data_IF_075834550674
#
_entry.id   IF_075834550674
#
_cell.length_a   1.000
_cell.length_b   1.000
_cell.length_c   1.000
_cell.angle_alpha   90.00
_cell.angle_beta   90.00
_cell.angle_gamma   90.00
#
_symmetry.space_group_name_H-M   'P 1'
#
loop_
_entity.id
_entity.type
_entity.pdbx_description
1 polymer ?
#
# COMPACT_ATOMS: atom_id res chain seq x y z
N UNK A 1 -71.35 -48.81 -49.10
CA UNK A 1 -72.16 -47.43 -49.04
C UNK A 1 -71.85 -46.96 -48.18
N UNK A 2 -71.97 -47.17 -46.63
CA UNK A 2 -71.69 -46.97 -45.71
C UNK A 2 -70.45 -45.96 -45.25
N UNK A 3 -69.30 -46.19 -45.40
CA UNK A 3 -68.24 -45.56 -45.61
C UNK A 3 -67.93 -44.56 -46.38
N UNK A 4 -68.14 -44.29 -47.27
CA UNK A 4 -68.74 -42.70 -48.04
C UNK A 4 -69.37 -41.77 -47.41
N UNK A 5 -70.42 -42.03 -46.95
CA UNK A 5 -71.49 -41.53 -45.79
C UNK A 5 -70.65 -40.35 -44.36
N UNK A 6 -69.83 -41.63 -43.93
CA UNK A 6 -69.36 -40.99 -42.52
C UNK A 6 -68.00 -39.96 -42.90
N UNK A 7 -67.54 -40.34 -44.37
CA UNK A 7 -66.24 -39.33 -44.54
C UNK A 7 -66.83 -37.67 -44.91
N UNK A 8 -67.95 -38.12 -46.00
CA UNK A 8 -68.51 -36.91 -46.08
C UNK A 8 -69.23 -36.12 -44.90
N UNK A 9 -69.62 -36.72 -44.20
CA UNK A 9 -70.29 -35.74 -43.12
C UNK A 9 -68.96 -35.29 -42.26
N UNK A 10 -67.72 -36.23 -41.49
CA UNK A 10 -66.88 -35.69 -41.18
C UNK A 10 -66.30 -34.10 -41.79
N UNK A 11 -65.90 -34.43 -42.98
CA UNK A 11 -65.45 -33.33 -43.82
C UNK A 11 -66.29 -32.15 -43.48
N UNK A 12 -67.46 -31.91 -43.57
CA UNK A 12 -68.63 -30.85 -43.25
C UNK A 12 -68.90 -30.35 -41.76
N UNK A 13 -68.48 -31.16 -40.88
CA UNK A 13 -68.58 -30.78 -39.53
C UNK A 13 -67.74 -29.89 -39.00
N UNK A 14 -68.35 -28.58 -38.96
CA UNK A 14 -67.75 -27.54 -38.22
C UNK A 14 -67.08 -27.23 -36.88
N UNK A 15 -68.35 -28.39 -35.79
CA UNK A 15 -68.00 -28.46 -34.67
C UNK A 15 -67.19 -28.95 -33.85
N UNK A 16 -66.24 -29.62 -34.81
CA UNK A 16 -64.75 -29.74 -34.17
C UNK A 16 -63.61 -28.33 -34.15
N UNK A 17 -63.87 -27.47 -34.66
CA UNK A 17 -62.72 -26.17 -34.81
C UNK A 17 -62.77 -25.53 -33.74
N UNK A 18 -63.05 -26.00 -32.37
CA UNK A 18 -62.64 -25.30 -30.95
C UNK A 18 -61.13 -26.38 -30.64
N UNK A 19 -61.52 -27.29 -30.38
CA UNK A 19 -60.10 -28.77 -30.54
C UNK A 19 -58.80 -28.27 -31.25
N UNK A 20 -58.84 -28.26 -32.20
CA UNK A 20 -57.84 -27.64 -33.15
C UNK A 20 -57.29 -26.04 -32.51
N UNK A 21 -57.95 -25.59 -32.06
CA UNK A 21 -57.58 -24.26 -31.90
C UNK A 21 -57.25 -24.02 -29.89
N UNK A 22 -57.65 -25.00 -29.08
CA UNK A 22 -57.70 -25.35 -27.70
C UNK A 22 -56.28 -26.08 -27.57
N UNK A 23 -55.79 -26.90 -28.89
CA UNK A 23 -54.44 -27.33 -28.57
C UNK A 23 -53.33 -26.92 -28.72
N UNK A 24 -53.94 -25.91 -30.11
CA UNK A 24 -52.70 -24.76 -30.51
C UNK A 24 -52.69 -23.66 -29.45
N UNK A 25 -53.20 -23.33 -28.46
CA UNK A 25 -53.30 -22.45 -27.38
C UNK A 25 -52.12 -23.43 -26.28
N UNK A 26 -52.83 -24.28 -25.80
CA UNK A 26 -52.15 -25.41 -24.75
C UNK A 26 -50.52 -25.22 -25.48
N UNK A 27 -50.42 -25.42 -26.39
CA UNK A 27 -48.84 -25.73 -26.65
C UNK A 27 -48.11 -24.87 -27.09
N UNK A 28 -48.95 -23.30 -27.51
CA UNK A 28 -47.93 -22.07 -26.85
C UNK A 28 -47.67 -21.44 -25.41
N UNK A 29 -48.75 -22.25 -24.63
CA UNK A 29 -48.26 -22.07 -23.14
C UNK A 29 -47.10 -22.49 -22.70
N UNK A 30 -47.46 -23.98 -23.23
CA UNK A 30 -46.16 -24.97 -22.77
C UNK A 30 -44.39 -24.01 -23.29
N UNK A 31 -44.81 -23.85 -24.56
CA UNK A 31 -43.60 -23.18 -24.82
C UNK A 31 -43.21 -21.93 -24.40
N UNK A 32 -44.43 -20.90 -24.12
CA UNK A 32 -43.89 -19.76 -23.46
C UNK A 32 -43.40 -20.12 -21.75
N UNK A 33 -44.12 -21.06 -20.96
CA UNK A 33 -43.89 -21.69 -20.00
C UNK A 33 -42.24 -22.17 -19.44
N UNK A 34 -42.30 -22.97 -20.89
CA UNK A 34 -40.39 -23.52 -21.04
C UNK A 34 -39.58 -22.77 -21.16
N UNK A 35 -39.78 -21.89 -22.30
CA UNK A 35 -38.73 -20.40 -22.51
C UNK A 35 -38.77 -20.09 -20.93
N UNK A 36 -39.89 -19.38 -20.20
CA UNK A 36 -39.44 -18.87 -18.98
C UNK A 36 -38.52 -19.88 -17.64
N UNK A 37 -39.32 -21.08 -18.03
CA UNK A 37 -38.07 -21.89 -16.94
C UNK A 37 -36.40 -21.86 -17.42
N UNK A 38 -36.01 -22.04 -18.83
CA UNK A 38 -34.89 -21.64 -19.54
C UNK A 38 -33.88 -20.40 -19.06
N UNK A 39 -34.90 -19.28 -18.63
CA UNK A 39 -34.78 -18.47 -18.43
C UNK A 39 -34.15 -17.96 -17.16
N UNK A 40 -35.02 -18.42 -16.10
CA UNK A 40 -34.73 -18.82 -14.70
C UNK A 40 -33.72 -19.92 -14.75
N UNK A 41 -33.49 -20.61 -15.03
CA UNK A 41 -32.73 -21.53 -15.13
C UNK A 41 -31.03 -20.67 -15.57
N UNK A 42 -30.76 -20.24 -16.49
CA UNK A 42 -29.77 -19.22 -16.65
C UNK A 42 -29.48 -18.37 -15.89
N UNK A 43 -30.68 -17.83 -15.55
CA UNK A 43 -30.12 -16.40 -14.47
C UNK A 43 -30.22 -16.92 -13.17
N UNK A 44 -30.54 -18.29 -12.48
CA UNK A 44 -29.72 -18.55 -11.40
C UNK A 44 -28.41 -19.11 -11.53
N UNK A 45 -27.89 -19.32 -12.77
CA UNK A 45 -26.28 -20.21 -12.98
C UNK A 45 -25.44 -18.52 -12.60
N UNK A 46 -26.02 -17.68 -13.61
CA UNK A 46 -25.27 -16.05 -13.21
C UNK A 46 -25.69 -15.83 -11.77
N UNK A 47 -26.55 -15.25 -11.05
CA UNK A 47 -25.93 -15.17 -10.33
C UNK A 47 -25.63 -16.08 -9.12
N UNK A 48 -25.45 -17.27 -9.04
CA UNK A 48 -24.62 -17.82 -8.27
C UNK A 48 -23.43 -17.96 -9.08
N UNK A 49 -22.82 -17.84 -9.86
CA UNK A 49 -21.60 -17.71 -10.55
C UNK A 49 -20.89 -16.42 -10.03
N UNK A 50 -21.56 -15.12 -10.12
CA UNK A 50 -21.31 -13.85 -9.99
C UNK A 50 -21.17 -13.60 -8.55
N UNK A 51 -22.03 -14.38 -7.88
CA UNK A 51 -21.91 -13.95 -6.34
C UNK A 51 -20.58 -15.15 -5.54
N UNK A 52 -20.25 -16.32 -6.50
CA UNK A 52 -19.24 -16.85 -5.92
C UNK A 52 -17.97 -16.09 -6.31
N UNK A 53 -17.93 -15.43 -7.18
CA UNK A 53 -16.67 -14.84 -7.97
C UNK A 53 -16.51 -13.80 -7.14
N UNK A 54 -17.56 -13.00 -6.81
CA UNK A 54 -17.57 -11.41 -6.32
C UNK A 54 -17.04 -11.89 -4.89
N UNK A 55 -17.19 -12.56 -4.14
CA UNK A 55 -17.20 -13.37 -2.90
C UNK A 55 -15.50 -13.82 -2.69
N UNK A 56 -15.36 -14.01 -3.75
CA UNK A 56 -13.84 -15.16 -3.49
C UNK A 56 -13.18 -14.27 -3.58
N UNK A 57 -13.05 -13.10 -5.00
CA UNK A 57 -12.25 -12.23 -5.00
C UNK A 57 -12.23 -10.65 -3.61
N UNK A 58 -12.81 -10.79 -3.32
CA UNK A 58 -13.17 -9.78 -1.86
C UNK A 58 -12.13 -10.30 -0.81
N UNK A 59 -12.66 -11.98 -0.54
CA UNK A 59 -11.83 -12.61 0.14
C UNK A 59 -10.06 -12.56 -0.39
N UNK A 60 -9.68 -12.65 -0.98
CA UNK A 60 -8.36 -12.85 -1.91
C UNK A 60 -7.68 -11.72 -1.39
N UNK A 61 -8.50 -10.42 -1.61
CA UNK A 61 -7.79 -9.12 -1.70
C UNK A 61 -7.77 -8.62 -0.39
N UNK A 62 -8.06 -9.14 0.70
CA UNK A 62 -8.28 -9.46 2.16
C UNK A 62 -6.59 -9.04 2.40
N UNK A 63 -6.20 -8.03 2.98
CA UNK A 63 -4.80 -7.75 3.23
C UNK A 63 -4.46 -8.58 4.59
N UNK A 64 -5.59 -9.33 5.39
CA UNK A 64 -5.24 -9.99 6.48
C UNK A 64 -5.21 -11.17 6.47
N UNK A 65 -5.19 -11.61 4.79
CA UNK A 65 -5.81 -13.02 4.55
C UNK A 65 -4.08 -13.74 4.53
N UNK A 66 -3.93 -14.50 5.00
CA UNK A 66 -2.26 -15.31 4.93
C UNK A 66 -1.97 -16.41 4.11
N UNK A 67 -3.16 -17.12 3.54
CA UNK A 67 -3.27 -17.60 2.17
C UNK A 67 -2.85 -16.52 0.73
N UNK A 68 -2.38 -17.81 0.05
CA UNK A 68 -1.92 -17.17 -1.58
C UNK A 68 -3.98 -16.89 -2.30
N UNK A 69 -3.80 -15.75 -2.63
CA UNK A 69 -5.24 -14.81 -2.81
C UNK A 69 -5.28 -16.22 -4.32
N UNK A 70 -4.69 -16.58 -5.17
CA UNK A 70 -5.48 -17.74 -6.05
C UNK A 70 -5.62 -18.84 -5.78
N UNK A 71 -5.15 -19.12 -4.21
CA UNK A 71 -5.88 -20.33 -4.37
C UNK A 71 -6.91 -20.18 -3.13
N UNK A 72 -7.18 -18.70 -2.57
CA UNK A 72 -8.41 -18.70 -1.83
C UNK A 72 -9.60 -18.35 -2.95
N UNK A 73 -9.59 -17.89 -4.17
CA UNK A 73 -10.51 -17.79 -5.20
C UNK A 73 -10.62 -19.36 -5.45
N UNK A 74 -10.15 -20.15 -5.82
CA UNK A 74 -10.12 -21.90 -6.38
C UNK A 74 -11.00 -22.32 -5.31
N UNK A 75 -10.45 -22.51 -3.95
CA UNK A 75 -11.07 -22.75 -2.37
C UNK A 75 -12.49 -22.57 -2.72
N UNK A 76 -12.82 -21.12 -2.68
CA UNK A 76 -14.71 -20.92 -3.07
C UNK A 76 -15.01 -21.40 -4.25
N UNK A 77 -14.66 -21.44 -5.13
CA UNK A 77 -15.22 -22.15 -6.70
C UNK A 77 -15.18 -23.96 -6.24
N UNK A 78 -14.23 -24.12 -6.05
CA UNK A 78 -14.40 -25.95 -5.52
C UNK A 78 -15.25 -26.21 -4.31
N UNK A 79 -15.57 -25.33 -3.26
CA UNK A 79 -16.82 -25.31 -2.23
C UNK A 79 -17.67 -24.73 -2.71
N UNK A 80 -18.26 -23.87 -3.79
CA UNK A 80 -19.08 -24.17 -4.52
C UNK A 80 -19.75 -24.69 -5.82
N UNK A 81 -18.76 -25.94 -5.14
CA UNK A 81 -19.01 -26.83 -7.17
C UNK A 81 -19.33 -26.07 -8.27
N UNK A 82 -17.90 -24.98 -8.62
CA UNK A 82 -17.89 -24.59 -9.91
C UNK A 82 -16.90 -24.20 -10.04
N UNK A 83 -15.88 -25.02 -10.29
CA UNK A 83 -14.13 -25.06 -9.89
C UNK A 83 -14.39 -25.03 -11.53
N UNK A 84 -14.85 -25.93 -12.36
CA UNK A 84 -14.99 -26.46 -13.77
C UNK A 84 -15.04 -24.43 -14.76
N UNK A 85 -15.90 -24.06 -13.57
CA UNK A 85 -16.07 -22.66 -14.65
C UNK A 85 -15.31 -21.46 -14.40
N UNK A 86 -13.85 -21.69 -13.60
CA UNK A 86 -13.15 -20.64 -13.49
C UNK A 86 -12.45 -20.27 -14.58
N UNK A 87 -12.38 -19.30 -15.15
CA UNK A 87 -10.85 -19.32 -16.44
C UNK A 87 -10.26 -18.89 -15.97
N UNK A 88 -9.23 -17.40 -14.99
CA UNK A 88 -8.78 -17.26 -14.61
C UNK A 88 -8.64 -16.42 -13.56
N UNK A 89 -6.94 -16.42 -13.10
CA UNK A 89 -7.14 -15.19 -11.52
C UNK A 89 -5.66 -14.35 -11.97
N UNK A 90 -6.15 -13.19 -11.72
CA UNK A 90 -5.15 -12.29 -12.27
C UNK A 90 -4.72 -11.74 -10.58
N UNK A 91 -3.51 -11.67 -10.24
CA UNK A 91 -3.08 -11.20 -8.11
C UNK A 91 -2.09 -9.93 -8.35
N UNK A 92 -2.33 -8.79 -8.43
CA UNK A 92 -1.33 -7.97 -8.32
C UNK A 92 -1.40 -7.29 -6.43
N UNK A 93 -0.18 -7.56 -6.27
CA UNK A 93 0.20 -7.04 -4.62
C UNK A 93 1.74 -6.16 -4.92
N UNK A 94 1.46 -5.45 -3.73
CA UNK A 94 2.59 -4.12 -3.43
C UNK A 94 2.33 -4.20 -2.08
N UNK A 95 3.20 -2.92 -1.21
CA UNK A 95 3.60 -3.06 0.09
C UNK A 95 2.06 -2.39 0.49
N UNK A 96 1.64 -1.76 0.53
CA UNK A 96 0.17 -1.11 0.73
C UNK A 96 -1.13 -1.43 -0.35
N UNK A 97 -0.90 -2.40 -1.46
CA UNK A 97 -2.01 -2.85 -1.69
C UNK A 97 -1.98 -4.37 -2.33
N UNK A 98 -3.34 -4.74 -2.90
CA UNK A 98 -3.62 -5.66 -2.94
C UNK A 98 -4.92 -5.73 -3.87
N UNK A 99 -4.76 -6.24 -5.21
CA UNK A 99 -6.04 -6.07 -6.13
C UNK A 99 -5.60 -7.45 -7.10
N UNK A 100 -7.38 -8.18 -6.95
CA UNK A 100 -7.26 -8.96 -7.62
C UNK A 100 -8.84 -9.64 -8.47
N UNK A 101 -8.10 -10.16 -9.43
CA UNK A 101 -9.13 -10.02 -10.78
C UNK A 101 -9.63 -11.56 -10.92
N UNK A 102 -10.36 -11.92 -11.30
CA UNK A 102 -10.81 -12.94 -11.80
C UNK A 102 -12.14 -12.89 -12.95
N UNK A 103 -12.05 -14.35 -13.63
CA UNK A 103 -13.17 -14.02 -14.80
C UNK A 103 -13.57 -16.10 -14.96
N UNK A 104 -14.77 -16.04 -14.93
CA UNK A 104 -15.68 -17.20 -14.91
C UNK A 104 -16.75 -17.35 -16.16
N UNK A 105 -15.94 -18.59 -16.85
CA UNK A 105 -17.63 -18.66 -17.86
C UNK A 105 -17.94 -20.54 -17.87
N UNK A 106 -19.37 -20.40 -17.39
CA UNK A 106 -20.09 -20.96 -17.58
C UNK A 106 -21.04 -21.53 -18.95
N UNK A 107 -21.16 -23.02 -19.11
CA UNK A 107 -22.37 -23.04 -20.16
C UNK A 107 -23.27 -23.75 -19.77
N UNK A 108 -24.43 -23.21 -20.20
CA UNK A 108 -25.76 -24.12 -20.04
C UNK A 108 -26.68 -24.36 -21.01
N UNK A 109 -27.23 -25.76 -20.51
CA UNK A 109 -28.41 -26.18 -21.77
C UNK A 109 -29.03 -26.11 -21.57
N UNK A 110 -30.33 -24.97 -22.76
CA UNK A 110 -31.29 -25.08 -22.74
C UNK A 110 -32.51 -26.07 -23.08
N UNK A 111 -33.03 -26.50 -22.52
CA UNK A 111 -34.73 -27.49 -22.82
C UNK A 111 -35.43 -27.07 -23.70
N UNK A 112 -36.07 -26.29 -23.32
CA UNK A 112 -36.99 -25.98 -24.17
C UNK A 112 -36.38 -25.18 -25.50
N UNK A 113 -35.34 -24.19 -25.23
CA UNK A 113 -34.77 -23.05 -26.34
C UNK A 113 -33.95 -24.36 -27.39
N UNK A 114 -33.80 -25.48 -27.09
CA UNK A 114 -33.12 -26.12 -27.98
C UNK A 114 -34.04 -26.66 -29.17
N UNK A 115 -35.44 -26.75 -28.44
CA UNK A 115 -36.38 -26.88 -30.13
C UNK A 115 -36.21 -26.20 -30.66
N UNK A 116 -36.20 -24.80 -30.48
CA UNK A 116 -36.03 -23.76 -31.38
C UNK A 116 -34.60 -23.89 -32.20
N UNK A 117 -33.35 -24.65 -31.73
CA UNK A 117 -32.19 -24.60 -32.40
C UNK A 117 -31.10 -23.69 -31.26
N UNK A 118 -31.65 -23.04 -30.53
CA UNK A 118 -30.40 -22.38 -29.55
C UNK A 118 -30.23 -23.63 -28.45
N UNK A 119 -28.89 -23.83 -28.65
CA UNK A 119 -28.45 -25.45 -28.40
C UNK A 119 -28.07 -24.55 -26.59
N UNK A 120 -26.93 -24.09 -26.79
CA UNK A 120 -25.95 -23.22 -25.56
C UNK A 120 -26.18 -22.09 -25.39
N UNK A 121 -26.37 -21.59 -23.75
CA UNK A 121 -26.32 -20.52 -23.41
C UNK A 121 -25.27 -20.03 -22.42
N UNK A 122 -24.33 -19.23 -22.85
CA UNK A 122 -23.02 -19.01 -22.47
C UNK A 122 -23.13 -17.62 -21.09
N UNK A 123 -23.07 -17.70 -19.99
CA UNK A 123 -22.97 -17.27 -18.81
C UNK A 123 -21.25 -16.62 -18.60
N UNK A 124 -20.77 -15.39 -18.66
CA UNK A 124 -19.48 -14.83 -18.07
C UNK A 124 -19.96 -13.87 -17.31
N UNK A 125 -18.73 -13.83 -15.93
CA UNK A 125 -19.00 -13.27 -14.77
C UNK A 125 -17.31 -13.13 -14.81
N UNK A 126 -17.25 -11.73 -14.21
CA UNK A 126 -15.87 -10.94 -13.96
C UNK A 126 -16.58 -10.01 -12.74
N UNK A 127 -15.33 -10.18 -11.88
CA UNK A 127 -15.36 -9.52 -10.37
C UNK A 127 -13.80 -8.82 -10.58
N UNK A 128 -13.30 -7.93 -9.62
CA UNK A 128 -12.50 -7.07 -9.29
C UNK A 128 -12.21 -6.38 -7.79
N UNK A 129 -11.55 -7.06 -6.85
CA UNK A 129 -11.52 -6.24 -5.48
C UNK A 129 -10.08 -5.76 -5.53
N UNK A 130 -10.07 -4.52 -4.46
CA UNK A 130 -8.61 -4.05 -4.28
C UNK A 130 -8.84 -3.75 -2.68
N UNK A 131 -8.00 -4.09 -1.49
CA UNK A 131 -7.60 -3.43 -0.53
C UNK A 131 -6.19 -2.46 -0.50
N UNK A 132 -6.60 -1.42 -0.01
CA UNK A 132 -5.21 -0.81 -0.11
C UNK A 132 -5.30 0.10 0.79
N UNK A 133 -4.28 0.41 1.82
CA UNK A 133 -3.62 1.03 2.49
C UNK A 133 -3.00 2.49 2.37
N UNK A 134 -3.85 3.99 2.51
CA UNK A 134 -3.92 5.01 1.87
C UNK A 134 -2.52 5.38 1.90
N UNK A 135 -1.29 5.30 2.75
CA UNK A 135 -0.02 5.81 2.77
C UNK A 135 0.78 5.31 3.74
N UNK A 136 2.00 5.08 2.96
CA UNK A 136 3.37 4.30 3.70
C UNK A 136 4.27 5.23 4.17
N UNK A 137 4.24 5.36 5.18
CA UNK A 137 5.55 6.73 5.75
C UNK A 137 6.25 5.91 6.55
N UNK A 138 7.81 5.92 6.00
CA UNK A 138 8.91 5.21 6.95
C UNK A 138 9.98 6.25 7.68
N UNK A 139 10.36 5.92 8.37
CA UNK A 139 11.73 6.84 8.92
C UNK A 139 13.50 5.64 8.99
N UNK A 140 13.65 6.23 8.27
CA UNK A 140 15.17 5.17 8.12
C UNK A 140 15.83 5.83 8.81
N UNK A 141 16.70 5.72 9.99
CA UNK A 141 16.99 5.72 11.20
C UNK A 141 18.52 5.17 10.89
N UNK A 142 19.87 5.65 10.29
CA UNK A 142 21.00 5.11 10.32
C UNK A 142 22.28 5.82 10.82
N UNK A 143 22.55 4.45 11.51
CA UNK A 143 24.09 5.02 12.26
C UNK A 143 25.01 5.11 11.50
N UNK A 144 25.66 6.51 11.58
CA UNK A 144 26.93 7.05 10.83
C UNK A 144 27.69 7.33 12.36
N UNK A 145 27.93 6.81 13.13
CA UNK A 145 29.27 6.58 14.08
C UNK A 145 30.27 6.24 14.16
N UNK A 146 31.40 6.43 14.38
CA UNK A 146 32.46 5.88 14.37
C UNK A 146 33.37 4.18 13.84
N UNK A 147 32.06 3.91 14.62
CA UNK A 147 31.88 1.96 14.87
C UNK A 147 31.60 1.80 13.32
N UNK A 148 31.02 2.81 13.00
CA UNK A 148 30.65 2.35 11.39
C UNK A 148 31.73 2.47 10.37
N UNK A 149 33.10 3.11 10.52
CA UNK A 149 33.71 3.32 10.03
C UNK A 149 34.49 1.76 9.13
N UNK A 150 34.63 1.94 7.57
CA UNK A 150 35.30 0.99 6.92
C UNK A 150 33.98 -0.07 6.07
N UNK A 151 34.12 -1.13 6.36
CA UNK A 151 33.51 -2.12 5.92
C UNK A 151 31.33 -2.10 5.85
N UNK A 152 31.39 -1.66 6.86
CA UNK A 152 29.96 -1.17 7.43
C UNK A 152 29.50 -0.21 7.57
N UNK A 153 30.05 1.13 7.23
CA UNK A 153 29.25 1.81 6.20
C UNK A 153 28.83 1.72 4.76
N UNK A 154 30.46 0.84 3.99
CA UNK A 154 30.65 0.32 2.86
C UNK A 154 29.17 -0.52 2.28
N UNK A 155 28.77 -1.28 3.67
CA UNK A 155 27.45 -2.25 3.25
C UNK A 155 26.49 -1.42 3.36
N UNK A 156 26.41 -0.56 5.05
CA UNK A 156 24.84 0.13 5.10
C UNK A 156 24.31 1.27 4.05
N UNK A 157 25.42 1.59 2.99
CA UNK A 157 24.57 2.52 1.89
C UNK A 157 23.72 1.70 0.79
N UNK A 158 24.77 0.84 0.52
CA UNK A 158 24.04 -0.67 -0.41
C UNK A 158 22.47 -0.99 -0.05
N UNK A 159 22.83 -1.46 1.22
CA UNK A 159 21.19 -2.11 1.69
C UNK A 159 20.60 -0.84 2.39
N UNK A 160 21.02 0.09 2.71
CA UNK A 160 19.68 1.69 2.24
C UNK A 160 19.08 2.02 1.12
N UNK A 161 19.74 2.33 -0.24
CA UNK A 161 19.19 2.62 -1.44
C UNK A 161 18.19 1.21 -1.71
N UNK A 162 18.93 -0.52 -1.64
CA UNK A 162 18.04 -1.20 -1.77
C UNK A 162 16.54 -1.08 -1.16
N UNK A 163 16.33 -0.85 0.03
CA UNK A 163 15.29 -0.59 0.55
C UNK A 163 14.91 0.51 0.15
N UNK A 164 15.06 1.97 -0.12
CA UNK A 164 14.74 3.12 -0.47
C UNK A 164 13.74 2.58 -1.94
N UNK A 165 14.69 1.91 -2.78
CA UNK A 165 14.15 1.01 -4.29
C UNK A 165 12.94 0.26 -3.98
N UNK A 166 12.97 -0.80 -3.30
CA UNK A 166 12.45 -1.62 -2.48
C UNK A 166 10.73 -0.86 -1.81
N UNK A 167 10.56 -0.36 -1.29
CA UNK A 167 9.56 0.76 -0.58
C UNK A 167 9.13 1.52 -2.10
N UNK A 168 9.61 2.63 -2.26
CA UNK A 168 8.75 2.87 -3.46
C UNK A 168 8.44 2.11 -4.48
N UNK A 169 9.03 1.43 -5.15
CA UNK A 169 8.63 0.56 -6.23
C UNK A 169 7.74 -0.68 -5.60
N UNK A 170 7.49 -0.94 -4.86
CA UNK A 170 6.59 -1.85 -4.72
C UNK A 170 4.86 -1.12 -3.91
N UNK A 171 4.97 0.56 -3.73
CA UNK A 171 3.97 1.15 -3.59
C UNK A 171 3.40 1.50 -4.49
N UNK A 172 2.23 1.93 -4.67
CA UNK A 172 1.59 3.04 -5.49
C UNK A 172 2.14 4.30 -5.42
N UNK A 173 2.47 5.29 -7.26
CA UNK A 173 3.09 6.18 -6.97
C UNK A 173 2.66 6.99 -5.93
N UNK A 174 3.21 8.10 -5.55
CA UNK A 174 3.13 9.17 -4.64
C UNK A 174 2.29 8.73 -3.68
N UNK A 175 2.35 7.16 -2.84
CA UNK A 175 2.27 7.03 -1.53
C UNK A 175 3.09 6.13 -0.74
N UNK A 176 4.03 6.14 -0.87
CA UNK A 176 5.05 6.15 0.14
C UNK A 176 5.86 7.57 0.35
N UNK A 177 6.63 7.29 1.44
CA UNK A 177 7.21 8.69 1.67
C UNK A 177 8.46 8.12 2.48
N UNK A 178 9.74 8.58 2.49
CA UNK A 178 10.80 8.07 3.62
C UNK A 178 11.40 8.86 3.80
N UNK A 179 12.10 9.00 5.31
CA UNK A 179 12.73 10.21 6.01
C UNK A 179 14.32 9.93 6.25
N UNK A 180 15.16 10.15 6.26
CA UNK A 180 16.78 9.41 6.27
C UNK A 180 17.00 10.20 7.51
N UNK A 181 17.29 9.58 9.08
CA UNK A 181 18.02 10.42 9.75
C UNK A 181 19.17 9.75 9.83
N UNK A 182 20.34 10.41 9.91
CA UNK A 182 21.66 9.84 10.15
C UNK A 182 21.77 10.32 11.53
N UNK A 183 22.33 9.37 12.46
CA UNK A 183 22.64 9.99 13.46
C UNK A 183 23.89 9.72 13.93
N UNK A 184 24.66 9.70 14.81
CA UNK A 184 25.93 9.82 15.45
C UNK A 184 25.63 9.78 17.35
N UNK A 185 26.72 10.73 17.84
CA UNK A 185 26.70 11.42 19.26
C UNK A 185 25.05 12.11 19.28
N UNK A 186 24.61 12.47 18.06
CA UNK A 186 23.74 14.02 17.96
C UNK A 186 22.82 13.47 16.43
N UNK A 187 21.78 14.26 16.10
CA UNK A 187 21.20 14.52 15.16
C UNK A 187 21.16 15.73 13.99
N UNK A 188 21.71 15.83 13.47
CA UNK A 188 21.72 17.33 12.61
C UNK A 188 20.26 17.68 11.96
N UNK A 189 19.06 18.25 12.87
CA UNK A 189 18.05 18.12 11.75
C UNK A 189 18.07 19.30 10.81
N UNK A 190 18.82 19.97 10.92
CA UNK A 190 19.07 20.70 9.77
C UNK A 190 18.34 22.40 10.06
N UNK A 191 18.69 23.80 9.51
CA UNK A 191 18.05 24.76 9.98
C UNK A 191 15.94 24.50 10.01
N UNK A 192 15.82 24.39 8.60
CA UNK A 192 14.52 24.52 8.45
C UNK A 192 13.81 23.95 9.26
N UNK A 193 14.05 22.29 9.68
CA UNK A 193 13.36 21.86 10.38
C UNK A 193 13.64 22.57 12.15
N UNK A 194 14.79 22.68 12.16
CA UNK A 194 14.90 23.31 13.33
C UNK A 194 14.46 24.41 14.15
N UNK A 195 13.82 25.61 12.89
CA UNK A 195 12.84 26.94 12.74
C UNK A 195 11.50 26.47 13.02
N UNK A 196 11.29 25.25 12.66
CA UNK A 196 9.64 24.97 13.35
C UNK A 196 9.65 24.79 14.53
N UNK A 197 10.27 24.44 15.31
CA UNK A 197 10.14 24.41 16.87
C UNK A 197 10.54 25.43 17.95
N UNK A 198 10.45 25.36 19.01
CA UNK A 198 10.38 26.38 19.64
C UNK A 198 12.03 25.90 20.61
N UNK A 199 13.36 26.49 19.33
CA UNK A 199 14.44 26.28 19.50
C UNK A 199 14.78 27.38 19.39
N UNK A 200 16.10 28.56 20.35
CA UNK A 200 16.34 28.97 20.56
C UNK A 200 18.28 28.80 19.43
N UNK A 201 18.34 29.65 18.51
CA UNK A 201 19.15 29.43 17.78
C UNK A 201 21.04 29.99 17.99
N UNK A 202 21.96 29.32 18.54
CA UNK A 202 22.74 29.75 19.44
C UNK A 202 24.31 30.11 18.26
N UNK A 203 24.11 29.16 17.37
CA UNK A 203 25.02 29.38 16.14
C UNK A 203 24.73 28.71 14.89
N UNK A 204 25.46 28.75 14.06
CA UNK A 204 24.85 28.59 12.48
C UNK A 204 25.82 27.46 11.62
N UNK A 205 26.74 27.00 13.11
CA UNK A 205 27.78 25.43 12.64
C UNK A 205 26.99 24.11 12.08
N UNK A 206 25.94 24.11 13.06
CA UNK A 206 24.89 22.77 12.68
C UNK A 206 23.60 23.35 13.82
N UNK A 207 22.44 22.31 13.17
CA UNK A 207 21.35 22.66 13.81
C UNK A 207 21.21 21.02 15.00
N UNK A 208 21.65 20.90 15.53
CA UNK A 208 21.37 19.91 16.43
C UNK A 208 20.88 20.30 17.73
N UNK A 209 19.50 18.93 18.39
CA UNK A 209 18.97 19.61 19.38
C UNK A 209 19.30 18.32 20.57
N UNK A 210 18.99 19.16 21.67
CA UNK A 210 19.48 18.27 22.63
C UNK A 210 18.22 17.89 23.52
N UNK A 211 18.00 16.77 23.91
CA UNK A 211 16.75 16.46 24.42
C UNK A 211 17.02 15.95 25.85
N UNK A 212 16.15 16.45 27.05
CA UNK A 212 16.18 16.03 28.87
C UNK A 212 15.92 14.40 28.73
N UNK A 213 16.01 13.84 29.60
CA UNK A 213 15.51 12.53 30.10
C UNK A 213 14.05 12.63 29.43
N UNK A 214 13.24 13.50 30.31
CA UNK A 214 11.92 14.03 29.90
C UNK A 214 11.69 13.69 28.81
N UNK A 215 12.27 14.19 28.06
CA UNK A 215 11.73 14.07 26.37
C UNK A 215 11.63 13.03 26.04
N UNK A 216 11.98 11.40 26.61
CA UNK A 216 11.69 10.19 25.83
C UNK A 216 10.89 9.40 26.15
N UNK A 217 10.32 10.13 27.52
CA UNK A 217 9.09 9.48 28.04
C UNK A 217 8.06 9.51 26.82
N UNK A 218 8.23 10.35 26.11
CA UNK A 218 6.91 10.56 25.04
C UNK A 218 7.69 10.47 23.68
N UNK A 219 6.52 9.73 22.84
CA UNK A 219 7.19 9.83 20.89
C UNK A 219 6.17 10.87 20.86
N UNK A 220 5.34 11.93 21.17
CA UNK A 220 5.56 13.38 20.51
C UNK A 220 6.60 14.13 20.98
N UNK A 221 6.90 15.17 19.99
CA UNK A 221 7.75 16.62 20.38
C UNK A 221 7.01 17.38 19.74
N UNK A 222 6.34 18.38 20.41
CA UNK A 222 5.66 19.24 20.78
C UNK A 222 6.61 20.32 19.49
N UNK A 223 5.56 21.45 18.52
CA UNK A 223 6.34 22.37 18.14
C UNK A 223 6.54 23.87 19.19
N UNK A 224 6.00 23.71 20.32
CA UNK A 224 5.82 24.72 21.62
C UNK A 224 6.63 24.01 22.71
N UNK A 225 7.17 23.09 22.84
CA UNK A 225 8.38 22.49 23.58
C UNK A 225 9.59 23.50 23.74
N UNK A 226 9.72 23.52 24.92
CA UNK A 226 11.16 24.39 24.66
C UNK A 226 12.68 23.62 24.37
N UNK A 227 12.83 23.59 23.10
CA UNK A 227 14.58 22.47 22.95
C UNK A 227 15.84 23.05 22.91
N UNK A 228 16.76 22.57 23.36
CA UNK A 228 17.98 23.25 23.28
C UNK A 228 19.00 22.78 22.38
N UNK A 229 19.25 23.85 21.49
CA UNK A 229 20.19 24.04 20.87
C UNK A 229 21.51 23.26 21.23
N UNK A 230 21.94 22.33 21.07
CA UNK A 230 23.16 21.71 21.07
C UNK A 230 24.70 22.76 20.89
N UNK A 231 25.78 23.21 22.27
CA UNK A 231 26.91 23.81 21.78
C UNK A 231 27.58 22.88 21.00
N UNK A 232 28.44 23.87 20.11
CA UNK A 232 29.95 24.20 19.40
C UNK A 232 31.42 24.42 20.30
N UNK A 233 31.90 22.99 20.19
CA UNK A 233 33.64 23.64 20.28
C UNK A 233 34.04 24.23 19.34
N UNK A 234 34.70 25.09 19.51
CA UNK A 234 35.48 25.55 18.64
C UNK A 234 36.96 25.14 18.81
N UNK A 235 37.55 23.83 17.78
CA UNK A 235 38.81 23.68 18.00
C UNK A 235 39.88 24.71 17.63
N UNK A 236 39.38 26.16 16.63
CA UNK A 236 40.51 26.97 16.96
C UNK A 236 41.22 27.75 17.68
N UNK A 237 40.46 27.35 18.84
CA UNK A 237 40.81 28.84 19.75
C UNK A 237 40.66 27.82 21.25
N UNK A 238 40.46 26.80 21.12
CA UNK A 238 39.86 25.54 22.36
C UNK A 238 38.86 26.19 23.46
N UNK A 239 38.31 26.76 22.49
CA UNK A 239 37.38 27.55 23.82
C UNK A 239 35.52 26.76 23.16
N UNK A 240 34.38 26.73 24.62
CA UNK A 240 33.15 26.29 23.86
C UNK A 240 32.36 27.91 23.33
N UNK A 241 31.49 27.68 22.31
CA UNK A 241 30.91 28.84 21.97
C UNK A 241 29.25 28.23 22.74
N UNK A 242 29.23 28.37 24.07
CA UNK A 242 27.94 28.19 24.40
C UNK A 242 27.45 29.27 24.62
N UNK A 243 26.17 29.51 24.75
CA UNK A 243 25.40 30.64 25.14
C UNK A 243 24.38 30.02 25.80
N UNK A 244 23.93 29.00 26.07
CA UNK A 244 22.71 28.59 26.50
C UNK A 244 23.01 27.57 27.70
N UNK A 245 23.99 27.06 27.68
CA UNK A 245 23.86 26.10 28.85
C UNK A 245 24.96 26.72 30.09
N UNK A 246 24.90 26.42 31.24
CA UNK A 246 25.28 26.74 32.26
C UNK A 246 27.22 26.17 31.97
N UNK A 247 27.33 25.22 31.67
CA UNK A 247 27.75 24.46 31.10
C UNK A 247 28.55 23.97 29.92
N UNK A 248 30.25 23.81 30.17
CA UNK A 248 30.54 23.80 28.58
C UNK A 248 30.58 22.31 28.56
N UNK A 249 30.15 22.14 26.73
CA UNK A 249 29.75 20.42 26.09
C UNK A 249 31.17 19.99 25.91
N UNK A 250 31.49 19.03 26.17
CA UNK A 250 32.85 18.12 26.13
C UNK A 250 32.82 18.18 24.40
N UNK A 251 33.96 17.99 24.07
CA UNK A 251 34.20 17.77 22.73
C UNK A 251 33.81 16.86 21.82
N UNK A 252 33.33 15.68 22.99
CA UNK A 252 32.82 14.50 22.76
C UNK A 252 31.52 14.34 22.37
N UNK A 253 30.66 15.01 22.55
CA UNK A 253 29.46 15.38 22.17
C UNK A 253 28.90 16.91 21.68
N UNK A 254 30.13 17.19 20.60
CA UNK A 254 29.56 18.33 20.07
C UNK A 254 28.27 17.23 18.92
N UNK A 255 27.68 18.33 18.24
CA UNK A 255 26.35 17.33 17.28
C UNK A 255 27.45 16.43 16.22
N UNK A 256 28.89 17.25 15.65
CA UNK A 256 29.38 16.16 14.90
C UNK A 256 30.94 16.65 15.30
N UNK A 257 31.90 16.19 15.26
CA UNK A 257 33.42 16.20 15.81
C UNK A 257 33.65 16.47 14.49
N UNK A 258 33.84 17.71 13.79
CA UNK A 258 34.63 17.63 12.53
C UNK A 258 35.90 18.79 13.22
N UNK A 259 36.90 17.80 13.43
CA UNK A 259 38.38 18.79 13.20
C UNK A 259 38.72 19.38 12.14
N UNK A 260 38.32 21.00 12.39
CA UNK A 260 38.98 21.73 11.24
C UNK A 260 38.40 22.99 12.06
N UNK A 261 39.39 23.89 11.44
CA UNK A 261 39.68 24.99 12.08
C UNK A 261 38.85 26.15 11.17
N UNK A 262 38.01 25.36 9.95
CA UNK A 262 37.69 26.22 8.86
C UNK A 262 35.91 26.42 9.28
N UNK A 263 35.35 27.44 9.87
CA UNK A 263 33.92 27.45 9.75
C UNK A 263 32.92 26.73 8.65
N UNK A 264 33.53 27.11 7.25
CA UNK A 264 33.00 26.67 6.14
C UNK A 264 33.15 25.26 5.57
N UNK A 265 34.49 24.35 6.48
CA UNK A 265 34.44 22.67 6.39
C UNK A 265 33.11 22.61 7.37
N UNK A 266 33.44 23.16 8.61
CA UNK A 266 32.65 22.57 9.66
C UNK A 266 30.93 22.58 9.17
N UNK A 267 30.11 23.97 8.72
CA UNK A 267 29.19 23.84 8.39
C UNK A 267 28.71 23.11 6.40
N UNK A 268 29.95 22.22 5.86
CA UNK A 268 29.62 21.61 4.77
C UNK A 268 29.56 20.39 5.10
N UNK A 269 30.54 19.98 6.29
CA UNK A 269 30.29 18.84 6.69
C UNK A 269 29.23 18.02 7.35
N UNK A 270 28.77 19.18 8.22
CA UNK A 270 27.61 19.41 9.33
C UNK A 270 26.34 18.82 8.48
N UNK A 271 26.31 19.55 7.19
CA UNK A 271 25.54 19.40 6.26
C UNK A 271 24.81 18.10 5.44
N UNK A 272 26.46 16.88 5.52
CA UNK A 272 26.07 16.17 4.77
C UNK A 272 25.55 15.19 5.80
N UNK A 273 25.19 15.11 6.89
CA UNK A 273 24.42 14.29 7.85
C UNK A 273 23.06 15.15 8.26
N UNK A 274 23.00 15.91 7.79
CA UNK A 274 21.27 16.75 8.18
C UNK A 274 20.15 15.93 7.23
N UNK A 275 18.77 15.79 8.57
CA UNK A 275 17.53 14.84 8.39
C UNK A 275 17.10 15.27 6.75
N UNK A 276 16.81 14.39 5.71
CA UNK A 276 16.02 14.66 4.78
C UNK A 276 14.39 14.06 5.70
N UNK A 277 13.80 14.82 5.29
CA UNK A 277 12.46 15.54 5.84
C UNK A 277 11.50 14.02 4.88
N UNK A 278 10.81 13.80 5.14
CA UNK A 278 10.06 12.47 4.21
C UNK A 278 9.70 12.70 2.78
N UNK A 279 10.04 12.47 2.21
CA UNK A 279 10.51 12.40 0.77
C UNK A 279 10.14 10.65 0.05
N UNK A 280 9.29 11.13 -1.26
CA UNK A 280 8.85 10.37 -2.14
C UNK A 280 10.15 10.22 -3.67
N UNK A 281 11.10 11.01 -3.56
CA UNK A 281 12.03 11.18 -4.82
C UNK A 281 13.15 9.84 -4.36
N UNK A 282 13.42 9.08 -4.91
CA UNK A 282 14.16 8.10 -4.81
C UNK A 282 15.61 8.29 -4.96
N UNK A 283 15.42 9.26 -5.81
CA UNK A 283 17.08 10.19 -6.19
C UNK A 283 17.93 10.99 -5.02
N UNK A 284 16.64 12.16 -4.76
CA UNK A 284 16.96 12.53 -3.74
C UNK A 284 17.52 11.71 -2.12
N UNK A 285 16.90 10.53 -1.74
CA UNK A 285 17.14 9.69 -0.54
C UNK A 285 18.31 9.17 -1.32
N UNK A 286 18.63 8.58 -1.88
CA UNK A 286 20.25 7.88 -2.93
C UNK A 286 20.69 8.77 -2.41
N UNK A 287 20.84 9.65 -3.23
CA UNK A 287 22.28 10.84 -2.79
C UNK A 287 22.27 11.39 -1.73
N UNK A 288 21.35 11.60 -0.66
CA UNK A 288 21.47 11.68 0.57
C UNK A 288 21.90 10.80 1.43
N UNK A 289 21.77 9.27 0.89
CA UNK A 289 22.13 8.43 1.49
C UNK A 289 23.85 8.03 1.39
N UNK A 290 24.35 8.35 0.19
CA UNK A 290 25.69 8.46 -0.44
C UNK A 290 26.68 9.62 0.32
N UNK A 291 25.80 10.71 0.61
CA UNK A 291 27.31 11.97 1.42
C UNK A 291 26.99 11.48 2.70
N UNK A 292 26.10 10.64 3.27
CA UNK A 292 26.16 10.89 4.80
C UNK A 292 28.67 10.69 4.99
N UNK A 293 28.29 11.10 5.99
CA UNK A 293 29.56 11.26 6.74
C UNK A 293 29.87 10.52 8.00
N UNK A 294 30.93 10.27 8.16
CA UNK A 294 31.10 9.05 9.85
C UNK A 294 31.24 10.39 10.52
N UNK A 295 30.49 9.77 11.74
CA UNK A 295 31.21 11.08 12.73
C UNK A 295 31.50 10.39 14.03
N UNK A 296 32.22 10.73 15.12
CA UNK A 296 32.61 9.53 16.46
C UNK A 296 32.09 8.82 17.41
N UNK A 297 30.71 9.19 18.17
CA UNK A 297 29.85 8.60 19.11
C UNK A 297 28.97 7.75 18.41
N UNK A 298 28.07 7.07 19.56
CA UNK A 298 26.75 6.49 19.50
C UNK A 298 25.59 6.97 20.19
N UNK A 299 24.29 7.37 20.03
CA UNK A 299 23.64 7.77 20.58
C UNK A 299 22.62 7.53 19.77
N UNK A 300 21.66 6.16 19.78
CA UNK A 300 20.32 5.59 19.42
C UNK A 300 19.08 5.82 19.75
N UNK A 301 18.84 6.49 21.06
CA UNK A 301 18.01 7.20 20.98
C UNK A 301 17.71 8.57 21.14
N UNK A 302 19.10 9.08 20.34
CA UNK A 302 18.54 10.49 20.00
C UNK A 302 18.39 10.10 18.56
N UNK A 303 19.07 9.03 17.80
CA UNK A 303 18.04 8.72 16.46
C UNK A 303 16.98 8.18 15.79
N UNK A 304 16.25 7.47 17.07
CA UNK A 304 14.94 7.18 17.38
C UNK A 304 14.18 7.90 17.47
N UNK A 305 14.56 8.89 18.79
CA UNK A 305 13.63 9.59 19.23
C UNK A 305 13.01 10.75 17.51
N UNK A 306 13.93 11.06 16.91
CA UNK A 306 13.85 11.75 15.68
C UNK A 306 13.08 10.82 14.81
N UNK A 307 13.33 9.65 14.39
CA UNK A 307 12.97 8.68 13.66
C UNK A 307 11.14 8.88 13.77
N UNK A 308 10.75 8.63 15.03
CA UNK A 308 9.46 8.36 15.45
C UNK A 308 8.80 9.98 15.05
N UNK A 309 9.47 11.19 15.79
CA UNK A 309 8.99 12.69 15.66
C UNK A 309 8.45 12.57 14.41
N UNK A 310 9.00 12.32 13.31
CA UNK A 310 8.92 12.07 11.89
C UNK A 310 7.84 11.69 11.21
N UNK A 311 7.20 10.68 12.15
CA UNK A 311 6.25 9.42 11.84
C UNK A 311 4.93 9.90 12.43
N UNK A 312 5.36 10.93 13.77
CA UNK A 312 3.90 11.90 14.12
C UNK A 312 3.13 12.99 13.13
N UNK A 313 2.09 12.16 13.13
CA UNK A 313 1.12 13.16 12.08
C UNK A 313 1.11 14.71 12.72
N UNK A 314 1.30 15.10 13.76
CA UNK A 314 1.40 16.71 14.27
C UNK A 314 2.68 17.31 13.74
N UNK A 315 3.45 16.46 12.85
CA UNK A 315 4.91 17.11 12.63
C UNK A 315 4.88 17.20 11.00
N UNK A 316 4.02 16.95 10.21
CA UNK A 316 3.43 16.50 8.65
C UNK A 316 3.66 17.59 8.60
N UNK A 317 3.50 19.17 8.64
CA UNK A 317 4.07 20.50 8.22
C UNK A 317 5.45 20.84 8.72
N UNK A 318 5.94 20.38 10.09
CA UNK A 318 7.69 20.32 9.58
C UNK A 318 8.14 19.58 8.66
N UNK A 319 7.82 18.25 7.99
CA UNK A 319 8.55 17.47 7.29
C UNK A 319 8.22 17.13 5.67
N UNK A 320 7.15 18.33 5.11
CA UNK A 320 6.63 18.94 3.59
C UNK A 320 6.84 20.38 3.66
#
# INVERSE_FOLDING_TARGET
RFRKVCLVNFTRDESGSLTPFTMMIFFLMLLIGGLAVDVMRHERTRVRLQQTLDNSVLAAAARSQTLDPEHVVEDYFDKAGLSEYLMSVTVEQGLNFRSVFADAKADTRPFFMSLMGINEFYVNADSAAEEKISNVEVSLVLDVSGSMDGSRINTLRPAARNFVDTILQNSEAGKASISIVPFSTQVNVGAKVMSQYNAERLHDMNSCIEFASSDYASTQLLRTQALVHNGHFDYSNGSYNTSALSSPVPKEFNCMNVNSSTESTIKSTSAKNEILPLSGDAAALKAKIDTMVIDNYTSAEIGAKWGVAFLDPDTRDVTN
#
